data_IF_775290299439
#
_entry.id   IF_775290299439
#
_cell.length_a   1.000
_cell.length_b   1.000
_cell.length_c   1.000
_cell.angle_alpha   90.00
_cell.angle_beta   90.00
_cell.angle_gamma   90.00
#
_symmetry.space_group_name_H-M   'P 1'
#
loop_
_entity.id
_entity.type
_entity.pdbx_description
1 polymer ?
#
# COMPACT_ATOMS: atom_id res chain seq x y z
N UNK A 1 15.74 -0.02 11.06
CA UNK A 1 15.27 -0.43 10.05
C UNK A 1 15.46 -1.60 9.04
N UNK A 2 14.75 -2.37 8.78
CA UNK A 2 15.32 -3.59 7.84
C UNK A 2 15.85 -3.06 6.87
N UNK A 3 16.83 -3.16 6.26
CA UNK A 3 17.63 -2.94 5.41
C UNK A 3 16.93 -3.32 4.25
N UNK A 4 16.95 -4.45 3.66
CA UNK A 4 16.11 -4.94 2.62
C UNK A 4 15.00 -3.84 2.16
N UNK A 5 14.33 -3.55 2.64
CA UNK A 5 13.46 -2.95 1.82
C UNK A 5 14.19 -0.93 1.60
N UNK A 6 14.67 -0.68 2.27
CA UNK A 6 15.40 0.10 1.87
C UNK A 6 16.15 0.67 0.81
N UNK A 7 16.48 -0.04 -0.34
CA UNK A 7 17.38 -0.12 -0.87
C UNK A 7 16.33 -0.67 -2.47
N UNK A 8 14.86 -1.21 -2.46
CA UNK A 8 14.23 -1.66 -3.42
C UNK A 8 13.51 0.08 -3.77
N UNK A 9 13.87 -0.28 -5.01
CA UNK A 9 12.96 0.54 -5.81
C UNK A 9 11.55 0.27 -5.71
N UNK A 10 10.59 1.27 -6.17
CA UNK A 10 8.69 1.09 -5.42
C UNK A 10 8.25 0.01 -6.69
N UNK A 11 7.69 -0.99 -6.00
CA UNK A 11 7.66 -2.43 -6.62
C UNK A 11 6.25 -2.60 -6.35
N UNK A 12 5.35 -1.78 -5.79
CA UNK A 12 3.88 -1.94 -5.42
C UNK A 12 3.18 -0.65 -5.94
N UNK A 13 2.01 -1.17 -6.68
CA UNK A 13 1.36 -0.01 -7.31
C UNK A 13 -0.20 -0.83 -7.14
N UNK A 14 -1.38 0.16 -6.49
CA UNK A 14 -2.33 -0.30 -5.92
C UNK A 14 -3.70 0.95 -5.84
N UNK A 15 -4.80 0.49 -5.92
CA UNK A 15 -5.92 0.71 -5.88
C UNK A 15 -6.85 0.58 -4.85
N UNK A 16 -7.44 1.07 -4.24
CA UNK A 16 -8.67 1.43 -3.18
C UNK A 16 -10.13 1.72 -4.25
N UNK A 17 -10.92 0.55 -4.59
CA UNK A 17 -11.99 1.32 -4.79
C UNK A 17 -13.43 2.10 -4.18
N UNK A 18 -14.28 2.79 -4.45
CA UNK A 18 -15.37 2.89 -3.43
C UNK A 18 -15.03 4.26 -2.63
N UNK A 19 -13.91 5.36 -3.25
CA UNK A 19 -14.07 6.49 -2.45
C UNK A 19 -13.96 6.79 -0.78
N UNK A 20 -12.79 5.70 -0.55
CA UNK A 20 -12.49 5.06 1.11
C UNK A 20 -11.35 5.79 0.96
N UNK A 21 -11.31 7.02 2.06
CA UNK A 21 -9.58 8.09 1.96
C UNK A 21 -8.99 7.97 2.67
N UNK A 22 -8.05 8.38 2.31
CA UNK A 22 -6.71 8.21 2.66
C UNK A 22 -6.34 8.08 4.85
N UNK A 23 -7.26 8.63 5.14
CA UNK A 23 -7.03 8.67 6.55
C UNK A 23 -7.49 7.02 7.55
N UNK A 24 -8.90 7.04 6.57
CA UNK A 24 -9.69 5.85 6.69
C UNK A 24 -8.69 4.68 6.48
N UNK A 25 -8.04 4.46 5.47
CA UNK A 25 -6.89 3.28 5.44
C UNK A 25 -6.06 3.33 6.40
N UNK A 26 -5.16 4.57 5.90
CA UNK A 26 -4.14 4.87 7.69
C UNK A 26 -4.89 4.14 8.80
N UNK A 27 -6.01 4.93 9.49
CA UNK A 27 -6.43 4.82 10.46
C UNK A 27 -6.66 2.87 10.84
N UNK A 28 -7.25 2.03 9.70
CA UNK A 28 -7.50 0.50 9.72
C UNK A 28 -5.63 0.14 9.22
N UNK A 29 -4.84 0.44 9.24
CA UNK A 29 -3.49 -0.21 9.09
C UNK A 29 -3.21 0.25 10.20
N UNK A 30 -3.01 1.08 10.57
CA UNK A 30 -2.19 1.59 12.46
C UNK A 30 -3.36 0.43 13.45
N UNK A 31 -4.93 0.17 13.12
CA UNK A 31 -5.30 -0.85 13.91
C UNK A 31 -4.94 -2.10 14.18
N UNK A 32 -4.03 -2.39 12.83
CA UNK A 32 -3.57 -3.77 12.15
C UNK A 32 -2.01 -3.68 13.01
N UNK A 33 -1.60 -2.87 13.65
CA UNK A 33 -0.07 -2.94 14.19
C UNK A 33 1.07 -2.16 12.81
N UNK A 34 0.49 -1.00 11.99
CA UNK A 34 1.29 -0.85 11.18
C UNK A 34 1.63 0.85 11.42
N UNK A 35 2.99 1.31 11.92
CA UNK A 35 3.41 2.56 12.17
C UNK A 35 2.32 3.23 10.82
N UNK A 36 2.10 4.73 11.34
CA UNK A 36 1.76 5.66 10.24
C UNK A 36 1.87 6.43 10.57
N UNK A 37 1.63 7.62 9.33
CA UNK A 37 2.33 9.42 9.84
C UNK A 37 1.40 9.80 8.75
N UNK A 38 1.34 10.86 9.02
CA UNK A 38 0.70 12.22 7.33
C UNK A 38 2.08 12.65 7.28
N UNK A 39 2.02 12.39 5.76
CA UNK A 39 2.80 12.69 4.81
C UNK A 39 2.93 13.93 4.25
N UNK A 40 1.95 14.20 4.01
CA UNK A 40 1.29 15.40 3.81
C UNK A 40 -0.03 15.92 4.22
N UNK A 41 -1.34 17.37 4.39
CA UNK A 41 -2.36 17.42 4.07
C UNK A 41 -3.21 16.40 3.97
N UNK A 42 -3.09 15.36 2.82
CA UNK A 42 -4.33 14.69 2.03
C UNK A 42 -3.69 13.28 1.78
N UNK A 43 -2.42 13.22 2.31
CA UNK A 43 -1.43 11.56 1.84
C UNK A 43 -1.70 11.52 3.29
N UNK A 44 -1.10 9.67 3.50
CA UNK A 44 -0.23 9.14 4.96
C UNK A 44 0.82 8.07 4.24
N UNK A 45 1.78 7.76 5.31
CA UNK A 45 2.90 7.20 4.39
C UNK A 45 2.03 5.96 5.84
N UNK A 46 2.42 4.67 5.47
CA UNK A 46 2.49 3.26 6.55
C UNK A 46 3.29 2.50 6.06
N UNK A 47 3.79 1.80 6.97
CA UNK A 47 4.95 0.79 7.44
C UNK A 47 4.61 -0.23 8.36
N UNK A 48 5.28 -1.35 7.96
CA UNK A 48 6.12 -2.54 8.69
C UNK A 48 7.06 -3.00 8.30
N UNK A 49 7.22 -3.86 8.95
CA UNK A 49 8.84 -4.72 8.39
C UNK A 49 9.06 -5.46 6.92
N UNK A 50 7.75 -5.54 6.30
CA UNK A 50 7.65 -6.41 5.12
C UNK A 50 7.16 -5.11 3.92
N UNK A 51 6.34 -4.18 3.90
CA UNK A 51 5.69 -2.86 3.46
C UNK A 51 6.05 -1.91 3.75
N UNK A 52 6.42 -0.85 2.82
CA UNK A 52 6.03 0.93 3.38
C UNK A 52 5.28 1.41 2.11
N UNK A 53 4.34 2.07 2.41
CA UNK A 53 3.50 2.55 1.17
C UNK A 53 2.90 3.60 2.09
N UNK A 54 3.38 4.67 0.49
CA UNK A 54 1.99 5.62 0.23
C UNK A 54 0.83 5.75 -0.15
N UNK A 55 0.06 6.29 0.83
CA UNK A 55 -1.61 6.02 0.46
C UNK A 55 -2.20 7.57 0.33
N UNK A 56 -2.96 7.93 -1.11
CA UNK A 56 -2.96 9.28 -1.51
C UNK A 56 -4.62 9.06 -2.26
N UNK A 57 -5.09 10.12 -2.45
CA UNK A 57 -6.32 9.98 -3.39
C UNK A 57 -5.78 10.94 -4.79
N UNK A 58 -7.18 10.41 -5.86
CA UNK A 58 -6.85 11.20 -7.09
C UNK A 58 -7.83 12.10 -6.67
N UNK A 59 -8.18 13.12 -7.66
CA UNK A 59 -8.95 13.93 -7.46
C UNK A 59 -10.67 13.24 -7.92
N UNK A 60 -10.57 11.91 -8.87
CA UNK A 60 -12.40 11.06 -8.77
C UNK A 60 -12.12 10.25 -7.29
N UNK A 61 -10.99 10.59 -6.61
CA UNK A 61 -11.94 9.84 -4.82
C UNK A 61 -11.54 8.30 -4.85
N UNK A 62 -10.69 8.11 -5.88
CA UNK A 62 -9.82 6.59 -6.01
C UNK A 62 -8.72 6.51 -4.87
N UNK A 63 -8.52 5.60 -4.19
CA UNK A 63 -7.15 5.51 -3.39
C UNK A 63 -6.21 5.07 -3.79
N UNK A 64 -5.17 5.69 -3.85
CA UNK A 64 -3.63 4.96 -4.23
C UNK A 64 -3.42 4.19 -3.55
N UNK A 65 -2.23 3.29 -4.00
CA UNK A 65 -1.32 2.41 -2.70
C UNK A 65 -0.27 2.52 -3.24
N UNK A 66 1.07 3.25 -2.84
CA UNK A 66 2.20 2.99 -3.94
C UNK A 66 3.51 2.52 -2.47
N UNK A 67 4.45 1.96 -3.34
CA UNK A 67 5.62 2.06 -2.72
C UNK A 67 6.47 0.26 -2.59
N UNK A 68 6.65 0.26 -1.39
CA UNK A 68 7.77 -1.29 -1.55
C UNK A 68 7.13 -2.25 -0.64
N UNK A 69 7.33 -3.36 -1.28
CA UNK A 69 6.85 -4.42 0.06
C UNK A 69 7.65 -5.86 -0.53
N UNK A 70 7.54 -6.39 0.55
CA UNK A 70 8.32 -8.02 0.01
C UNK A 70 7.57 -8.58 -0.80
N UNK A 71 8.09 -9.14 -1.98
CA UNK A 71 7.06 -9.83 -3.07
C UNK A 71 6.37 -11.00 -2.45
N UNK A 72 7.06 -11.56 -1.96
CA UNK A 72 6.45 -12.73 -0.95
C UNK A 72 5.29 -12.26 -0.14
N UNK A 73 5.04 -10.85 -0.03
CA UNK A 73 4.03 -10.80 1.23
C UNK A 73 2.72 -9.51 -0.04
N UNK A 74 3.03 -9.99 -0.99
CA UNK A 74 1.46 -8.84 -1.42
C UNK A 74 0.17 -9.69 -0.99
N UNK A 75 0.15 -10.74 -1.62
CA UNK A 75 -1.09 -11.89 -0.73
C UNK A 75 -1.29 -11.27 0.34
N UNK A 76 -0.96 -10.94 1.19
CA UNK A 76 -0.97 -10.65 2.73
C UNK A 76 -1.56 -9.41 2.58
N UNK A 77 -1.34 -8.54 1.87
CA UNK A 77 -1.77 -7.06 1.28
C UNK A 77 -2.90 -7.34 0.50
N UNK A 78 -3.00 -8.09 -0.20
CA UNK A 78 -4.30 -8.21 -0.85
C UNK A 78 -5.53 -9.23 0.00
N UNK A 79 -5.12 -9.81 0.94
CA UNK A 79 -5.75 -10.27 2.07
C UNK A 79 -6.50 -9.34 3.14
N UNK A 80 -5.48 -8.16 3.14
CA UNK A 80 -5.72 -7.58 4.21
C UNK A 80 -7.06 -6.28 4.42
N UNK A 81 -6.93 -5.98 3.02
CA UNK A 81 -7.61 -4.81 1.97
C UNK A 81 -9.03 -5.65 1.84
N UNK A 82 -8.92 -6.95 1.11
CA UNK A 82 -9.98 -8.10 1.24
C UNK A 82 -10.47 -8.09 2.48
N UNK A 83 -10.12 -8.21 3.53
CA UNK A 83 -10.93 -8.57 5.14
C UNK A 83 -11.23 -7.30 5.73
N UNK A 84 -10.75 -5.49 5.40
CA UNK A 84 -10.96 -4.67 5.49
C UNK A 84 -12.55 -4.26 4.55
N UNK A 85 -13.25 -5.04 3.79
CA UNK A 85 -14.43 -5.04 2.67
C UNK A 85 -14.07 -4.32 1.70
N UNK A 86 -12.84 -4.06 1.13
CA UNK A 86 -12.41 -2.99 0.20
C UNK A 86 -12.29 -3.78 -0.88
N UNK A 87 -12.87 -3.09 -2.07
CA UNK A 87 -12.32 -3.59 -3.42
C UNK A 87 -11.12 -2.91 -3.47
N UNK A 88 -10.44 -3.69 -4.22
CA UNK A 88 -9.00 -3.36 -4.19
C UNK A 88 -8.64 -3.98 -5.77
N UNK A 89 -7.07 -3.58 -6.41
CA UNK A 89 -6.53 -4.03 -7.12
C UNK A 89 -4.82 -3.56 -6.85
N UNK A 90 -4.05 -4.82 -6.80
CA UNK A 90 -2.84 -4.39 -6.84
C UNK A 90 -1.75 -5.12 -7.69
N UNK A 91 -0.64 -4.84 -8.08
CA UNK A 91 0.29 -4.78 -8.54
C UNK A 91 1.62 -4.80 -8.17
N UNK A 92 2.55 -5.60 -8.54
CA UNK A 92 3.65 -6.12 -8.11
C UNK A 92 4.73 -6.08 -9.38
N UNK A 93 5.64 -5.19 -9.23
CA UNK A 93 6.59 -4.90 -10.52
C UNK A 93 7.78 -5.40 -9.99
N UNK A 94 8.73 -5.92 -10.75
CA UNK A 94 10.49 -6.35 -10.61
C UNK A 94 11.25 -5.17 -10.60
N UNK A 95 12.92 -5.58 -10.70
CA UNK A 95 13.75 -4.39 -10.48
C UNK A 95 13.89 -3.89 -12.48
N UNK A 96 13.51 -4.61 -13.08
CA UNK A 96 13.10 -3.98 -14.76
C UNK A 96 11.79 -3.27 -15.06
N UNK A 97 10.78 -2.85 -13.90
CA UNK A 97 9.11 -2.46 -13.94
C UNK A 97 8.62 -3.09 -15.22
N UNK A 98 9.04 -4.83 -14.83
CA UNK A 98 8.03 -5.68 -15.71
C UNK A 98 7.08 -6.81 -14.59
N UNK A 99 5.64 -6.15 -14.78
CA UNK A 99 4.97 -6.81 -13.48
C UNK A 99 5.18 -8.40 -13.70
N UNK A 100 4.96 -8.71 -11.92
CA UNK A 100 5.26 -10.06 -11.58
C UNK A 100 4.23 -10.13 -11.36
N UNK A 101 2.97 -9.79 -10.63
CA UNK A 101 1.91 -10.27 -9.81
C UNK A 101 0.83 -9.23 -9.60
N UNK A 102 -0.49 -9.91 -9.96
CA UNK A 102 -2.01 -9.29 -9.79
C UNK A 102 -2.23 -10.07 -8.62
N UNK A 103 -2.71 -9.91 -7.40
CA UNK A 103 -3.52 -10.65 -6.58
C UNK A 103 -4.76 -10.12 -6.44
#
# INVERSE_FOLDING_TARGET
MDTRLADMANNLCGIIKGGIGPALVASRLESLGWKTRSASWYSYEAETLWCRIEIDQTDDGTTLINGVIDPHRIDDLATLLARSGWQHSLELYDENDELVERP
#
